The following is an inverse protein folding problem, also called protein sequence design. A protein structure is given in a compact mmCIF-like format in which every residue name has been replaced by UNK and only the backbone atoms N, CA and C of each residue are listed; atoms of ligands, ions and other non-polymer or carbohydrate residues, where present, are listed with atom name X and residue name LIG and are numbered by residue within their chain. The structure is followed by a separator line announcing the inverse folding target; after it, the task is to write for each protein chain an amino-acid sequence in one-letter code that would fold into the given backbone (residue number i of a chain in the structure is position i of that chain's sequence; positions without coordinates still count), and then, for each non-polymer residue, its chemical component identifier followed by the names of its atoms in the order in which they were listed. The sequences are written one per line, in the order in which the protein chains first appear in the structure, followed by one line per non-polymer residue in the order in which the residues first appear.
data_IF_476312224221
#
_entry.id   IF_476312224221
#
_cell.length_a   1.000
_cell.length_b   1.000
_cell.length_c   1.000
_cell.angle_alpha   90.00
_cell.angle_beta   90.00
_cell.angle_gamma   90.00
#
_symmetry.space_group_name_H-M   'P 1'
#
loop_
_entity.id
_entity.type
_entity.pdbx_description
1 polymer ?
#
# COMPACT_ATOMS: atom_id res chain seq x y z
N UNK A 1 -67.72 1.66 20.09
CA UNK A 1 -67.25 2.19 18.60
C UNK A 1 -66.56 3.44 18.07
N UNK A 2 -65.26 2.96 18.27
CA UNK A 2 -64.14 4.14 18.45
C UNK A 2 -63.40 4.22 16.89
N UNK A 3 -63.21 5.51 16.03
CA UNK A 3 -62.56 5.69 15.07
C UNK A 3 -60.98 5.43 15.28
N UNK A 4 -60.85 4.22 14.08
CA UNK A 4 -58.84 3.82 14.47
C UNK A 4 -58.15 4.63 13.66
N UNK A 5 -57.11 5.13 14.50
CA UNK A 5 -56.40 6.07 14.20
C UNK A 5 -55.48 5.60 12.66
N UNK A 6 -55.37 6.46 11.51
CA UNK A 6 -54.44 5.56 10.58
C UNK A 6 -52.86 6.07 10.70
N UNK A 7 -52.43 5.42 10.74
CA UNK A 7 -50.49 5.02 10.84
C UNK A 7 -49.95 5.67 9.70
N UNK A 8 -49.44 7.19 9.48
CA UNK A 8 -48.89 7.23 8.82
C UNK A 8 -47.62 6.44 8.11
N UNK A 9 -47.30 5.44 7.03
CA UNK A 9 -46.29 4.96 7.37
C UNK A 9 -45.29 5.77 6.44
N UNK A 10 -44.30 6.71 6.98
CA UNK A 10 -43.27 6.95 6.11
C UNK A 10 -42.36 5.86 5.61
N UNK A 11 -43.03 6.21 4.11
CA UNK A 11 -41.50 5.67 2.90
C UNK A 11 -40.00 6.25 3.68
N UNK A 12 -39.58 5.12 3.29
CA UNK A 12 -37.83 4.98 3.13
C UNK A 12 -37.25 6.27 1.86
N UNK A 13 -36.65 7.38 2.12
CA UNK A 13 -36.02 8.18 1.30
C UNK A 13 -35.29 7.03 0.35
N UNK A 14 -35.72 6.40 -0.55
CA UNK A 14 -34.62 5.57 -1.87
C UNK A 14 -33.23 6.85 -1.98
N UNK A 15 -32.31 6.35 -1.64
CA UNK A 15 -31.19 7.02 -2.17
C UNK A 15 -30.81 6.39 -3.25
N UNK A 16 -30.54 6.91 -4.23
CA UNK A 16 -30.00 6.21 -5.50
C UNK A 16 -29.18 5.46 -5.09
N UNK A 17 -28.86 4.28 -5.62
CA UNK A 17 -27.89 3.36 -5.33
C UNK A 17 -27.13 4.05 -7.10
N UNK A 18 -26.26 4.91 -5.98
CA UNK A 18 -25.12 5.31 -7.13
C UNK A 18 -23.99 4.58 -7.35
N UNK A 19 -23.91 3.67 -8.47
CA UNK A 19 -23.23 2.97 -9.46
C UNK A 19 -21.64 3.58 -9.35
N UNK A 20 -21.03 3.74 -8.21
CA UNK A 20 -19.65 4.05 -7.87
C UNK A 20 -18.89 3.85 -9.46
N UNK A 21 -18.67 4.55 -10.14
CA UNK A 21 -18.19 4.17 -11.63
C UNK A 21 -16.67 4.45 -11.24
N UNK A 22 -15.74 3.12 -10.97
CA UNK A 22 -14.63 3.23 -10.56
C UNK A 22 -13.77 4.29 -11.68
N UNK A 23 -13.26 4.94 -11.45
CA UNK A 23 -11.96 6.07 -11.83
C UNK A 23 -10.90 5.58 -11.53
N UNK A 24 -9.86 5.48 -12.84
CA UNK A 24 -8.76 4.97 -12.47
C UNK A 24 -7.98 5.76 -11.93
N UNK A 25 -6.89 5.49 -10.83
CA UNK A 25 -5.80 6.77 -9.71
C UNK A 25 -5.18 7.72 -11.16
N UNK A 26 -4.89 6.82 -11.96
CA UNK A 26 -4.10 8.15 -13.47
C UNK A 26 -5.06 8.56 -13.89
N UNK A 27 -6.42 8.53 -13.97
CA UNK A 27 -7.28 9.50 -15.26
C UNK A 27 -8.03 10.44 -13.83
N UNK A 28 -7.84 9.92 -12.77
CA UNK A 28 -8.63 10.96 -11.14
C UNK A 28 -6.87 11.94 -11.24
N UNK A 29 -5.51 11.55 -11.09
CA UNK A 29 -4.97 13.06 -11.56
C UNK A 29 -4.81 13.34 -12.25
N UNK A 30 -5.16 13.09 -13.72
CA UNK A 30 -5.15 13.75 -14.95
C UNK A 30 -6.59 14.74 -15.32
N UNK A 31 -7.41 14.46 -14.23
CA UNK A 31 -8.83 15.76 -13.79
C UNK A 31 -8.80 16.74 -13.83
N UNK A 32 -9.09 17.77 -14.50
CA UNK A 32 -8.92 19.33 -14.37
C UNK A 32 -10.04 19.36 -13.03
N UNK A 33 -9.41 19.88 -11.98
CA UNK A 33 -10.15 20.81 -10.85
C UNK A 33 -9.97 19.73 -9.66
N UNK A 34 -9.25 18.72 -9.84
CA UNK A 34 -8.47 17.98 -8.77
C UNK A 34 -8.08 18.65 -7.70
N UNK A 35 -8.86 19.22 -6.60
CA UNK A 35 -8.62 20.29 -5.37
C UNK A 35 -7.80 19.52 -4.17
N UNK A 36 -8.29 18.06 -3.80
CA UNK A 36 -8.04 18.13 -2.75
C UNK A 36 -8.32 15.81 -3.24
N UNK A 37 -7.26 15.34 -2.35
CA UNK A 37 -7.30 13.83 -3.05
C UNK A 37 -9.04 13.37 -1.97
N UNK A 38 -9.30 12.58 -2.71
CA UNK A 38 -10.80 11.85 -2.29
C UNK A 38 -10.61 11.00 -1.45
N UNK A 39 -11.49 10.97 0.10
CA UNK A 39 -11.25 10.29 1.51
C UNK A 39 -11.07 8.81 0.99
N UNK A 40 -11.82 8.13 0.34
CA UNK A 40 -11.59 6.83 -0.02
C UNK A 40 -10.26 6.52 -0.52
N UNK A 41 -9.42 7.26 -0.60
CA UNK A 41 -7.96 7.31 -0.64
C UNK A 41 -7.05 7.87 0.56
N UNK A 42 -7.74 8.34 1.46
CA UNK A 42 -7.25 8.82 2.78
C UNK A 42 -6.63 8.13 3.52
N UNK A 43 -5.20 7.40 4.30
CA UNK A 43 -4.69 6.65 5.09
C UNK A 43 -5.06 7.96 6.15
N UNK A 44 -5.38 7.41 7.86
CA UNK A 44 -5.63 7.97 8.52
C UNK A 44 -4.15 7.30 9.17
N UNK A 45 -3.30 8.22 9.42
CA UNK A 45 -1.72 7.71 9.83
C UNK A 45 -2.60 7.42 11.71
N UNK A 46 -1.97 6.14 12.34
CA UNK A 46 -2.05 5.99 13.47
C UNK A 46 -1.08 6.81 14.26
N UNK A 47 -1.28 7.76 15.61
CA UNK A 47 -0.25 9.00 15.82
C UNK A 47 0.87 7.96 16.31
N UNK A 48 0.54 6.52 16.00
CA UNK A 48 1.56 5.60 16.58
C UNK A 48 2.46 4.88 15.77
N UNK A 49 2.05 5.29 14.36
CA UNK A 49 2.92 4.81 13.27
C UNK A 49 4.02 6.07 12.72
N UNK A 50 5.35 5.50 13.25
CA UNK A 50 6.81 6.11 13.33
C UNK A 50 6.86 6.78 11.49
N UNK A 51 6.62 7.83 11.52
CA UNK A 51 6.64 9.04 10.64
C UNK A 51 8.42 8.11 9.82
N UNK A 52 8.33 7.30 8.82
CA UNK A 52 9.14 6.83 7.84
C UNK A 52 10.55 6.74 8.91
N UNK A 53 11.65 6.04 8.89
CA UNK A 53 13.20 6.48 9.93
C UNK A 53 13.85 7.18 9.03
N UNK A 54 15.13 7.46 9.22
CA UNK A 54 15.78 8.18 8.93
C UNK A 54 16.08 7.71 7.51
N UNK A 55 16.18 8.22 6.55
CA UNK A 55 17.05 7.71 5.19
C UNK A 55 18.18 6.88 4.79
N UNK A 56 19.15 7.84 6.10
CA UNK A 56 20.61 7.21 5.96
C UNK A 56 20.57 6.17 7.11
N UNK A 57 19.80 5.74 7.90
CA UNK A 57 20.11 4.07 8.60
C UNK A 57 19.46 3.41 7.75
N UNK A 58 18.68 3.14 7.23
CA UNK A 58 17.38 2.15 6.29
C UNK A 58 18.15 1.91 5.06
N UNK A 59 20.09 1.25 5.17
CA UNK A 59 20.20 1.23 3.56
C UNK A 59 19.69 -0.76 3.38
N UNK A 60 19.17 -0.94 2.83
CA UNK A 60 17.84 -1.83 2.49
C UNK A 60 19.22 -3.20 1.73
N UNK A 61 19.65 -4.27 1.58
CA UNK A 61 20.46 -5.06 1.00
C UNK A 61 20.63 -4.81 -0.44
N UNK A 62 21.93 -4.63 -0.59
CA UNK A 62 22.22 -4.69 -2.27
C UNK A 62 22.88 -6.02 -2.32
N UNK A 63 22.25 -7.28 -3.55
CA UNK A 63 23.35 -8.22 -3.22
C UNK A 63 23.69 -8.68 -4.83
N UNK A 64 25.11 -8.68 -5.22
CA UNK A 64 25.55 -9.01 -6.43
C UNK A 64 25.24 -10.60 -6.65
N UNK A 65 24.53 -10.55 -8.01
CA UNK A 65 24.16 -11.88 -8.21
C UNK A 65 25.07 -12.46 -9.07
N UNK A 66 26.03 -11.81 -9.21
CA UNK A 66 27.31 -12.30 -10.66
C UNK A 66 28.23 -13.59 -9.39
N UNK A 67 28.48 -12.76 -8.64
CA UNK A 67 29.41 -13.40 -7.52
C UNK A 67 28.69 -14.74 -7.16
N UNK A 68 27.67 -15.30 -7.05
CA UNK A 68 26.71 -16.65 -6.87
C UNK A 68 27.57 -17.41 -7.66
N UNK A 69 28.16 -17.42 -8.71
CA UNK A 69 28.92 -17.96 -9.78
C UNK A 69 30.24 -17.52 -10.08
N UNK A 70 30.80 -16.82 -9.26
CA UNK A 70 32.25 -16.40 -9.31
C UNK A 70 32.92 -17.83 -8.90
N UNK A 71 34.18 -17.82 -9.78
CA UNK A 71 35.01 -18.88 -9.50
C UNK A 71 35.46 -19.09 -8.63
N UNK A 72 35.90 -17.72 -7.86
CA UNK A 72 36.69 -17.62 -6.43
C UNK A 72 35.33 -18.14 -4.99
N UNK A 73 35.27 -19.23 -4.48
CA UNK A 73 34.86 -19.43 -3.46
C UNK A 73 34.53 -18.96 -2.50
N UNK A 74 35.39 -17.86 -1.74
CA UNK A 74 35.51 -17.20 -0.63
C UNK A 74 34.26 -16.09 -0.98
N UNK A 75 34.46 -15.85 -2.28
CA UNK A 75 33.25 -14.14 -2.84
C UNK A 75 32.01 -15.22 -3.08
N UNK A 76 31.42 -16.70 -3.54
CA UNK A 76 30.47 -16.83 -3.20
C UNK A 76 29.96 -17.48 -2.01
N UNK A 77 30.44 -17.87 -1.41
CA UNK A 77 30.61 -18.18 -0.18
C UNK A 77 29.84 -17.33 0.78
N UNK A 78 30.79 -16.01 0.70
CA UNK A 78 30.64 -14.48 1.43
C UNK A 78 28.66 -14.26 1.19
N UNK A 79 28.45 -14.59 -0.57
CA UNK A 79 27.44 -13.72 -1.17
C UNK A 79 25.79 -14.38 -0.90
N UNK A 80 26.50 -15.60 -0.56
CA UNK A 80 25.51 -17.09 0.23
C UNK A 80 25.01 -16.69 1.39
N UNK A 81 25.82 -16.47 2.53
CA UNK A 81 25.58 -15.70 3.46
C UNK A 81 24.59 -14.13 3.54
N UNK A 82 25.98 -13.22 2.91
CA UNK A 82 24.73 -11.75 2.58
C UNK A 82 23.28 -12.31 2.24
N UNK A 83 23.20 -13.10 1.17
CA UNK A 83 21.84 -13.61 0.68
C UNK A 83 20.65 -14.12 2.04
N UNK A 84 21.50 -14.90 2.39
CA UNK A 84 20.75 -15.93 3.82
C UNK A 84 20.39 -14.50 4.86
N UNK A 85 21.20 -13.76 4.90
CA UNK A 85 20.99 -12.23 5.64
C UNK A 85 20.04 -11.68 5.40
N UNK A 86 19.92 -11.18 4.08
CA UNK A 86 18.85 -10.51 3.68
C UNK A 86 17.62 -10.78 3.98
N UNK A 87 17.32 -12.17 3.46
CA UNK A 87 16.20 -12.96 3.15
C UNK A 87 15.25 -12.82 4.71
N UNK A 88 16.41 -13.38 5.91
CA UNK A 88 16.01 -13.37 7.30
C UNK A 88 15.27 -12.12 7.65
N UNK A 89 16.23 -10.98 7.98
CA UNK A 89 16.23 -9.91 8.62
C UNK A 89 15.70 -8.52 7.89
N UNK A 90 15.53 -8.61 6.38
CA UNK A 90 14.52 -7.61 5.35
C UNK A 90 13.52 -8.23 4.97
N UNK A 91 13.82 -9.60 4.25
CA UNK A 91 12.86 -10.14 3.48
C UNK A 91 12.96 -9.48 2.39
N UNK A 92 13.43 -8.38 1.78
CA UNK A 92 13.82 -7.84 0.33
C UNK A 92 15.00 -7.26 0.24
N UNK A 93 15.83 -7.32 -0.81
CA UNK A 93 17.44 -6.51 -1.08
C UNK A 93 17.08 -6.35 -2.74
N UNK A 94 17.70 -5.51 -3.32
CA UNK A 94 17.91 -5.14 -4.55
C UNK A 94 19.10 -6.29 -4.96
N UNK A 95 19.07 -6.55 -6.47
CA UNK A 95 19.86 -7.35 -7.06
C UNK A 95 21.14 -6.73 -8.01
N UNK A 96 22.31 -7.02 -8.10
CA UNK A 96 22.50 -5.89 -9.11
C UNK A 96 23.55 -7.65 -10.26
N UNK A 97 24.27 -7.22 -10.75
CA UNK A 97 24.80 -8.12 -11.77
C UNK A 97 26.48 -7.65 -12.34
#
# INVERSE_FOLDING_TARGET
MAPATSLFVENPTETPSQASKRISVKALVESPGLASIPSNYSYSSNPNESAASNPDEDTFPIIDFSLLTSADPHQRSKTILDLDKACREWGFFMVTS
#
